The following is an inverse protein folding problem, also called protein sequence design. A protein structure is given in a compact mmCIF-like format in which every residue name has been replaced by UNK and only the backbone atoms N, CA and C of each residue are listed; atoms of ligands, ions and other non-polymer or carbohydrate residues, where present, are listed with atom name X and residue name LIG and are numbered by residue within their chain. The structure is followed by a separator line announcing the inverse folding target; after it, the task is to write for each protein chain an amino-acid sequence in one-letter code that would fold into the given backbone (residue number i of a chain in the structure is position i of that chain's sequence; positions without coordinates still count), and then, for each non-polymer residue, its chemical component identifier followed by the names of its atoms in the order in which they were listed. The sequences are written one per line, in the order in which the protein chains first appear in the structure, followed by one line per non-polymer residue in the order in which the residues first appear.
data_IF_646888221160
#
_entry.id   IF_646888221160
#
_cell.length_a   1.000
_cell.length_b   1.000
_cell.length_c   1.000
_cell.angle_alpha   90.00
_cell.angle_beta   90.00
_cell.angle_gamma   90.00
#
_symmetry.space_group_name_H-M   'P 1'
#
loop_
_entity.id
_entity.type
_entity.pdbx_description
1 polymer ?
#
# COMPACT_ATOMS: atom_id res chain seq x y z
N UNK A 1 13.53 34.45 0.91
CA UNK A 1 12.80 33.44 -0.43
C UNK A 1 11.49 33.14 -0.34
N UNK A 2 10.65 34.13 -0.56
CA UNK A 2 9.19 34.03 -0.66
C UNK A 2 8.79 33.74 -2.14
N UNK A 3 9.03 32.11 -2.05
CA UNK A 3 7.92 31.55 -3.99
C UNK A 3 6.33 31.85 -3.51
N UNK A 4 6.35 32.94 -3.89
CA UNK A 4 4.61 33.05 -4.38
C UNK A 4 4.24 31.91 -5.45
N UNK A 5 4.02 31.08 -4.62
CA UNK A 5 2.98 29.24 -4.86
C UNK A 5 1.58 30.20 -5.60
N UNK A 6 1.56 29.66 -6.95
CA UNK A 6 0.29 30.53 -7.79
C UNK A 6 -1.22 29.91 -6.53
N UNK A 7 -1.76 30.41 -6.26
CA UNK A 7 -2.58 30.46 -5.38
C UNK A 7 -3.74 29.07 -5.68
N UNK A 8 -3.71 27.93 -5.39
CA UNK A 8 -4.64 26.92 -5.91
C UNK A 8 -5.97 27.29 -5.44
N UNK A 9 -6.43 27.38 -6.53
CA UNK A 9 -7.94 27.57 -6.61
C UNK A 9 -8.45 26.74 -5.33
N UNK A 10 -9.69 27.09 -4.81
CA UNK A 10 -9.99 26.69 -3.66
C UNK A 10 -11.09 25.57 -3.99
N UNK A 11 -11.20 25.74 -5.23
CA UNK A 11 -12.35 24.47 -5.47
C UNK A 11 -11.35 23.38 -6.03
N UNK A 12 -9.84 23.40 -6.46
CA UNK A 12 -9.33 22.24 -6.56
C UNK A 12 -9.20 21.68 -5.17
N UNK A 13 -8.65 22.64 -4.47
CA UNK A 13 -8.49 21.95 -3.13
C UNK A 13 -9.49 21.51 -2.25
N UNK A 14 -10.87 21.95 -2.45
CA UNK A 14 -12.21 21.03 -2.22
C UNK A 14 -12.23 19.86 -2.99
N UNK A 15 -12.25 19.33 -3.94
CA UNK A 15 -12.31 18.59 -4.87
C UNK A 15 -11.08 17.23 -4.44
N UNK A 16 -9.97 17.43 -4.21
CA UNK A 16 -8.86 16.77 -3.67
C UNK A 16 -9.00 16.26 -2.52
N UNK A 17 -9.78 17.07 -1.43
CA UNK A 17 -9.98 17.13 -0.13
C UNK A 17 -11.46 15.72 0.30
N UNK A 18 -12.49 16.14 -0.69
CA UNK A 18 -13.31 14.96 -1.31
C UNK A 18 -12.86 13.61 -1.71
N UNK A 19 -11.90 13.77 -2.52
CA UNK A 19 -11.44 12.46 -2.98
C UNK A 19 -10.65 11.69 -1.70
N UNK A 20 -9.75 12.56 -0.96
CA UNK A 20 -8.86 12.44 0.01
C UNK A 20 -9.55 11.44 1.47
N UNK A 21 -10.83 12.21 1.61
CA UNK A 21 -11.70 12.01 2.54
C UNK A 21 -12.56 10.50 2.48
N UNK A 22 -13.13 10.33 0.99
CA UNK A 22 -13.17 8.73 0.51
C UNK A 22 -12.21 8.03 0.73
N UNK A 23 -11.18 8.26 0.34
CA UNK A 23 -10.28 7.39 0.54
C UNK A 23 -9.91 6.78 2.28
N UNK A 24 -10.03 7.75 2.94
CA UNK A 24 -10.15 7.70 4.31
C UNK A 24 -11.19 7.14 5.09
N UNK A 25 -12.26 7.05 4.24
CA UNK A 25 -13.44 6.33 4.40
C UNK A 25 -13.90 4.90 4.12
N UNK A 26 -13.19 4.86 3.00
CA UNK A 26 -12.77 3.59 2.11
C UNK A 26 -12.23 2.85 3.35
N UNK A 27 -11.24 3.07 3.91
CA UNK A 27 -10.30 2.15 4.92
C UNK A 27 -10.20 2.27 5.98
N UNK A 28 -10.85 3.47 6.70
CA UNK A 28 -11.12 3.59 8.46
C UNK A 28 -12.29 3.08 8.63
N UNK A 29 -13.67 3.60 8.70
CA UNK A 29 -15.04 2.93 8.99
C UNK A 29 -15.35 1.67 8.12
N UNK A 30 -14.93 1.45 6.45
CA UNK A 30 -15.56 0.51 5.71
C UNK A 30 -14.84 -0.55 6.25
N UNK A 31 -13.66 -0.40 5.68
CA UNK A 31 -12.58 -1.67 6.25
C UNK A 31 -12.48 -2.11 7.40
N UNK A 32 -11.81 -1.33 7.79
CA UNK A 32 -11.49 -1.42 9.30
C UNK A 32 -12.87 -2.15 10.25
N UNK A 33 -13.61 -0.55 10.33
CA UNK A 33 -15.27 -1.00 10.93
C UNK A 33 -15.78 -1.95 10.68
N UNK A 34 -15.93 -2.07 9.57
CA UNK A 34 -16.86 -4.01 9.33
C UNK A 34 -16.04 -4.60 9.68
N UNK A 35 -14.88 -4.64 9.08
CA UNK A 35 -13.88 -6.12 9.49
C UNK A 35 -13.58 -6.25 10.96
N UNK A 36 -13.63 -5.22 11.92
CA UNK A 36 -14.00 -5.24 13.28
C UNK A 36 -15.46 -6.28 13.63
N UNK A 37 -16.15 -6.37 12.84
CA UNK A 37 -17.90 -7.16 13.42
C UNK A 37 -17.59 -8.20 12.49
N UNK A 38 -17.23 -7.88 11.18
CA UNK A 38 -17.88 -8.63 10.35
C UNK A 38 -17.14 -8.64 8.96
N UNK A 39 -16.82 -9.76 7.80
CA UNK A 39 -15.94 -9.47 6.80
C UNK A 39 -16.65 -10.18 6.25
N UNK A 40 -17.85 -9.48 5.49
CA UNK A 40 -18.25 -9.81 4.47
C UNK A 40 -17.78 -10.31 2.55
N UNK A 41 -17.85 -10.94 1.96
CA UNK A 41 -17.06 -11.28 0.77
C UNK A 41 -17.54 -10.06 0.14
N UNK A 42 -18.23 -9.37 -0.10
CA UNK A 42 -18.14 -8.15 -0.76
C UNK A 42 -17.49 -6.62 -0.29
N UNK A 43 -17.25 -7.07 0.93
CA UNK A 43 -16.33 -5.90 1.89
C UNK A 43 -14.94 -5.34 1.13
N UNK A 44 -13.86 -6.85 0.89
CA UNK A 44 -13.12 -6.80 0.19
C UNK A 44 -12.83 -6.00 -1.38
N UNK A 45 -13.75 -6.61 -1.99
CA UNK A 45 -14.01 -5.95 -3.64
C UNK A 45 -14.50 -4.29 -3.87
N UNK A 46 -15.30 -4.03 -2.89
CA UNK A 46 -15.68 -2.71 -2.74
C UNK A 46 -14.71 -1.57 -2.42
N UNK A 47 -13.93 -2.12 -1.27
CA UNK A 47 -12.86 -1.25 -0.36
C UNK A 47 -11.68 -1.38 -1.94
N UNK A 48 -11.16 -2.29 -2.44
CA UNK A 48 -9.80 -2.27 -3.10
C UNK A 48 -10.20 -1.95 -4.41
N UNK A 49 -11.50 -1.71 -4.96
CA UNK A 49 -12.07 -0.84 -6.67
C UNK A 49 -12.19 0.21 -5.62
N UNK A 50 -13.04 0.84 -4.89
CA UNK A 50 -13.15 1.87 -4.50
C UNK A 50 -11.82 3.13 -4.03
N UNK A 51 -10.30 2.20 -3.64
CA UNK A 51 -9.72 3.04 -2.99
C UNK A 51 -8.89 3.23 -4.56
N UNK A 52 -8.93 2.41 -5.29
CA UNK A 52 -7.96 2.07 -6.79
C UNK A 52 -8.78 3.11 -7.74
N UNK A 53 -9.62 3.12 -7.83
CA UNK A 53 -10.41 4.21 -8.82
C UNK A 53 -10.05 5.74 -7.99
N UNK A 54 -10.48 5.63 -6.58
CA UNK A 54 -10.40 7.41 -6.32
C UNK A 54 -8.80 7.97 -6.11
N UNK A 55 -7.81 6.82 -6.15
CA UNK A 55 -6.60 6.97 -6.19
C UNK A 55 -6.08 7.63 -7.42
N UNK A 56 -6.62 6.78 -8.80
CA UNK A 56 -6.62 7.36 -10.62
C UNK A 56 -7.06 8.14 -10.03
N UNK A 57 -7.98 8.82 -9.97
CA UNK A 57 -8.96 10.14 -10.31
C UNK A 57 -7.73 10.94 -9.13
N UNK A 58 -7.87 10.94 -8.49
CA UNK A 58 -6.19 11.93 -7.58
C UNK A 58 -5.02 12.07 -8.17
N UNK A 59 -4.76 10.71 -8.79
CA UNK A 59 -3.35 10.71 -9.93
C UNK A 59 -3.66 12.25 -10.76
N UNK A 60 -5.08 11.28 -11.72
CA UNK A 60 -5.12 12.51 -12.81
C UNK A 60 -5.83 13.67 -12.48
N UNK A 61 -5.81 14.07 -11.20
CA UNK A 61 -6.70 15.54 -10.61
C UNK A 61 -5.04 16.41 -10.33
N UNK A 62 -4.16 15.51 -9.79
CA UNK A 62 -2.68 16.02 -9.79
C UNK A 62 -1.73 15.92 -10.56
N UNK A 63 -1.89 15.57 -11.90
CA UNK A 63 -1.23 15.14 -13.08
C UNK A 63 0.35 16.27 -12.86
N UNK A 64 -0.06 17.33 -13.28
CA UNK A 64 1.01 18.36 -13.48
C UNK A 64 2.06 18.96 -12.36
N UNK A 65 1.21 17.77 -11.02
CA UNK A 65 2.47 18.33 -9.96
C UNK A 65 2.44 16.92 -9.09
N UNK A 66 2.44 15.98 -9.86
CA UNK A 66 2.41 14.08 -8.81
C UNK A 66 4.00 14.28 -7.87
N UNK A 67 4.69 15.29 -8.67
CA UNK A 67 5.83 15.44 -7.87
C UNK A 67 6.06 15.52 -6.46
N UNK A 68 5.03 16.69 -6.37
CA UNK A 68 4.97 17.28 -5.08
C UNK A 68 4.13 16.31 -3.89
N UNK A 69 3.82 15.32 -4.86
CA UNK A 69 3.17 14.34 -3.80
C UNK A 69 4.46 12.71 -3.61
N UNK A 70 5.22 12.99 -3.88
CA UNK A 70 6.99 12.04 -4.00
C UNK A 70 6.01 10.59 -4.55
N UNK A 71 5.28 11.08 -6.18
CA UNK A 71 4.86 9.95 -7.42
C UNK A 71 5.37 10.25 -8.43
N UNK A 72 6.94 9.91 -8.41
CA UNK A 72 7.53 9.66 -9.90
C UNK A 72 7.29 8.40 -10.82
N UNK A 73 7.60 8.54 -12.02
CA UNK A 73 7.31 7.89 -13.20
C UNK A 73 7.72 5.92 -12.67
N UNK A 74 7.94 5.89 -11.96
CA UNK A 74 8.58 4.57 -11.42
C UNK A 74 7.00 4.00 -10.58
N UNK A 75 6.80 4.89 -9.47
CA UNK A 75 5.64 4.51 -8.56
C UNK A 75 4.58 4.53 -9.54
N UNK A 76 4.66 5.38 -10.62
CA UNK A 76 2.93 5.67 -11.60
C UNK A 76 2.98 4.58 -12.37
N UNK A 77 3.90 4.10 -12.51
CA UNK A 77 4.29 2.34 -13.34
C UNK A 77 3.85 1.63 -12.74
N UNK A 78 4.23 1.42 -11.22
CA UNK A 78 3.67 0.40 -10.23
C UNK A 78 2.25 0.56 -9.76
N UNK A 79 1.64 1.67 -9.79
CA UNK A 79 0.37 1.42 -9.62
C UNK A 79 -0.21 1.13 -10.38
N UNK A 80 0.14 1.54 -12.46
CA UNK A 80 -0.94 1.12 -12.71
C UNK A 80 -0.73 -0.39 -13.14
N UNK A 81 0.25 -0.94 -13.46
CA UNK A 81 0.60 -2.49 -14.31
C UNK A 81 0.09 -3.34 -12.81
N UNK A 82 0.36 -3.00 -11.29
CA UNK A 82 0.66 -4.09 -10.58
C UNK A 82 -0.78 -4.87 -10.22
N UNK A 83 -1.36 -3.44 -10.04
CA UNK A 83 -3.16 -3.56 -9.55
C UNK A 83 -3.65 -4.31 -10.77
N UNK A 84 -3.40 -4.68 -11.89
CA UNK A 84 -4.04 -5.97 -13.16
C UNK A 84 -3.35 -7.23 -12.92
N UNK A 85 -2.04 -7.07 -12.93
CA UNK A 85 -1.40 -8.09 -12.30
C UNK A 85 -1.50 -8.83 -11.01
N UNK A 86 -1.93 -8.10 -10.22
CA UNK A 86 -2.76 -8.65 -8.81
C UNK A 86 -4.08 -10.10 -8.86
N UNK A 87 -4.33 -9.29 -10.15
CA UNK A 87 -5.63 -10.63 -10.48
C UNK A 87 -5.47 -11.61 -11.31
N UNK A 88 -4.43 -11.31 -11.73
CA UNK A 88 -3.91 -12.50 -12.95
C UNK A 88 -2.68 -13.64 -11.72
N UNK A 89 -2.26 -13.22 -11.12
CA UNK A 89 -1.26 -13.76 -10.44
C UNK A 89 -2.58 -14.95 -8.77
N UNK A 90 -3.81 -14.03 -8.68
CA UNK A 90 -4.57 -14.83 -7.75
C UNK A 90 -5.28 -15.76 -8.68
N UNK A 91 -5.43 -15.74 -10.23
CA UNK A 91 -5.18 -16.85 -10.90
C UNK A 91 -4.93 -17.56 -11.33
N UNK A 92 -3.45 -17.54 -11.22
CA UNK A 92 -2.36 -18.58 -11.22
C UNK A 92 -2.11 -18.94 -9.47
N UNK A 93 -2.47 -18.70 -9.17
CA UNK A 93 -2.77 -19.28 -7.60
C UNK A 93 -4.11 -20.62 -7.36
N UNK A 94 -4.90 -20.63 -8.55
CA UNK A 94 -6.25 -21.64 -8.70
C UNK A 94 -7.10 -21.07 -7.84
N UNK A 95 -7.29 -19.22 -7.36
CA UNK A 95 -7.87 -18.58 -6.73
C UNK A 95 -9.11 -18.19 -7.43
N UNK A 96 -9.61 -18.99 -8.63
CA UNK A 96 -10.69 -18.94 -9.61
C UNK A 96 -12.13 -18.14 -8.69
N UNK A 97 -12.78 -18.51 -7.79
CA UNK A 97 -13.27 -17.90 -7.39
C UNK A 97 -13.33 -16.73 -6.26
N UNK A 98 -12.41 -16.20 -6.07
CA UNK A 98 -12.27 -15.16 -5.31
C UNK A 98 -12.97 -13.76 -6.56
N UNK A 99 -13.57 -13.01 -5.98
CA UNK A 99 -14.28 -11.93 -6.55
C UNK A 99 -13.34 -11.25 -7.52
N UNK A 100 -11.88 -10.72 -6.97
CA UNK A 100 -10.76 -10.10 -7.72
C UNK A 100 -9.92 -11.03 -8.62
N UNK A 101 -10.09 -12.23 -8.79
CA UNK A 101 -9.41 -12.78 -9.66
C UNK A 101 -9.97 -12.79 -11.39
N UNK A 102 -8.98 -12.69 -12.24
CA UNK A 102 -9.46 -12.76 -13.72
C UNK A 102 -9.81 -14.24 -13.76
N UNK A 103 -11.00 -13.77 -14.95
CA UNK A 103 -11.37 -12.54 -15.77
C UNK A 103 -12.87 -12.60 -14.39
N UNK A 104 -12.96 -12.23 -13.20
CA UNK A 104 -14.36 -12.12 -12.10
C UNK A 104 -14.75 -10.53 -12.99
N UNK A 105 -15.85 -10.53 -12.69
CA UNK A 105 -16.57 -8.98 -12.48
C UNK A 105 -15.65 -7.98 -12.34
N UNK A 106 -16.01 -8.08 -10.85
CA UNK A 106 -14.89 -7.22 -9.80
C UNK A 106 -13.70 -6.99 -10.51
N UNK A 107 -12.70 -7.94 -10.84
CA UNK A 107 -11.02 -8.31 -10.88
C UNK A 107 -11.41 -7.30 -12.31
N UNK A 108 -12.38 -7.30 -13.24
CA UNK A 108 -12.03 -6.44 -14.63
C UNK A 108 -12.23 -5.21 -14.52
N UNK A 109 -12.63 -4.56 -13.08
CA UNK A 109 -12.59 -2.99 -12.67
C UNK A 109 -11.34 -2.40 -12.89
N UNK A 110 -10.27 -3.42 -12.30
CA UNK A 110 -8.81 -2.93 -12.02
C UNK A 110 -8.04 -2.57 -13.50
N UNK A 111 -8.33 -3.42 -14.64
CA UNK A 111 -7.74 -3.30 -15.94
C UNK A 111 -8.82 -2.44 -16.28
N UNK A 112 -9.64 -1.70 -16.51
CA UNK A 112 -10.50 -0.85 -16.68
C UNK A 112 -10.04 0.36 -16.61
N UNK A 113 -9.99 0.91 -14.71
CA UNK A 113 -9.26 1.97 -14.28
C UNK A 113 -7.77 1.88 -14.52
N UNK A 114 -6.98 1.07 -14.64
CA UNK A 114 -5.86 1.08 -15.23
C UNK A 114 -5.55 1.45 -16.48
N UNK A 115 -6.21 0.86 -17.00
CA UNK A 115 -5.99 1.35 -18.64
C UNK A 115 -6.50 2.87 -18.80
N UNK A 116 -7.80 3.17 -18.48
CA UNK A 116 -8.36 5.07 -18.04
C UNK A 116 -7.26 5.57 -17.87
N UNK A 117 -6.89 5.44 -16.80
CA UNK A 117 -6.03 5.91 -16.17
C UNK A 117 -4.59 6.69 -17.17
N UNK A 118 -4.14 5.13 -17.61
CA UNK A 118 -2.93 4.83 -18.28
C UNK A 118 -3.19 5.94 -19.92
N UNK A 119 -4.76 5.96 -20.49
CA UNK A 119 -4.67 6.78 -21.75
C UNK A 119 -5.12 8.19 -21.24
N UNK A 120 -5.63 8.04 -20.37
CA UNK A 120 -6.26 9.97 -19.44
C UNK A 120 -4.64 10.38 -19.46
N UNK A 121 -3.66 9.72 -18.72
CA UNK A 121 -1.88 10.45 -18.77
C UNK A 121 -1.26 10.51 -20.23
N UNK A 122 -1.58 9.31 -20.97
CA UNK A 122 -1.21 9.84 -22.36
C UNK A 122 -1.46 10.76 -23.14
N UNK A 123 -2.58 10.89 -23.66
CA UNK A 123 -3.50 11.87 -24.07
C UNK A 123 -3.18 13.07 -23.28
N UNK A 124 -3.18 13.73 -22.04
CA UNK A 124 -2.90 14.48 -21.84
C UNK A 124 -1.50 15.29 -22.15
N UNK A 125 -0.83 14.53 -22.82
CA UNK A 125 0.72 15.08 -23.04
C UNK A 125 1.32 15.65 -21.45
N UNK A 126 0.59 15.57 -20.43
CA UNK A 126 1.27 16.04 -19.28
C UNK A 126 2.53 15.76 -19.34
N UNK A 127 3.55 16.04 -18.64
CA UNK A 127 4.98 15.98 -18.44
C UNK A 127 5.42 15.57 -17.01
N UNK A 128 5.30 14.03 -17.33
CA UNK A 128 5.33 13.21 -16.18
C UNK A 128 6.65 13.15 -15.49
N UNK A 129 6.66 13.14 -13.86
CA UNK A 129 8.14 12.96 -13.58
C UNK A 129 9.21 12.26 -14.56
N UNK A 130 10.21 12.42 -14.17
CA UNK A 130 11.84 12.04 -14.63
C UNK A 130 11.95 10.60 -14.23
N UNK A 131 11.80 9.45 -15.35
CA UNK A 131 12.77 8.34 -14.30
C UNK A 131 13.78 8.35 -14.32
N UNK A 132 14.08 8.61 -12.63
CA UNK A 132 15.57 8.71 -12.19
C UNK A 132 16.02 6.99 -11.62
N UNK A 133 17.13 7.07 -12.50
CA UNK A 133 18.50 6.21 -11.44
C UNK A 133 17.86 6.28 -10.01
N UNK A 134 17.65 7.02 -9.09
CA UNK A 134 17.83 7.22 -7.62
C UNK A 134 16.40 6.79 -7.65
N UNK A 135 15.31 6.63 -8.10
CA UNK A 135 13.99 6.07 -7.74
C UNK A 135 14.32 3.90 -7.75
N UNK A 136 15.20 3.58 -8.59
CA UNK A 136 15.37 2.59 -8.76
C UNK A 136 16.15 1.64 -7.75
N UNK A 137 17.28 2.70 -7.11
CA UNK A 137 18.28 2.78 -6.20
C UNK A 137 17.15 2.60 -4.96
N UNK A 138 16.21 3.35 -4.72
CA UNK A 138 15.71 3.91 -3.61
C UNK A 138 14.43 2.55 -3.42
N UNK A 139 13.68 2.05 -4.51
CA UNK A 139 12.75 0.38 -4.52
C UNK A 139 13.84 -0.55 -3.95
N UNK A 140 15.36 -0.65 -4.55
CA UNK A 140 16.05 -1.60 -4.42
C UNK A 140 16.40 -1.19 -2.81
N UNK A 141 16.56 -0.28 -1.78
CA UNK A 141 16.91 0.06 -0.78
C UNK A 141 15.20 -0.05 0.08
N UNK A 142 14.47 -0.08 -0.35
CA UNK A 142 12.65 -0.57 -0.08
C UNK A 142 12.77 -1.37 0.50
N UNK A 143 13.29 -2.61 -0.93
CA UNK A 143 13.28 -3.97 -0.49
C UNK A 143 13.30 -4.32 0.37
N UNK A 144 15.24 -3.97 0.85
CA UNK A 144 16.34 -4.06 2.11
C UNK A 144 15.89 -3.87 3.05
N UNK A 145 14.86 -2.73 3.35
CA UNK A 145 14.36 -1.59 4.80
C UNK A 145 13.24 -2.99 4.97
N UNK A 146 12.39 -3.41 4.45
CA UNK A 146 11.57 -4.26 4.73
C UNK A 146 11.98 -5.55 4.89
N UNK A 147 12.70 -6.22 4.55
CA UNK A 147 13.28 -7.61 4.93
C UNK A 147 14.16 -7.60 6.22
N UNK A 148 14.67 -6.33 6.61
CA UNK A 148 15.29 -5.59 7.96
C UNK A 148 13.85 -5.80 8.97
N UNK A 149 12.78 -5.05 8.51
CA UNK A 149 11.78 -4.45 9.32
C UNK A 149 11.02 -6.08 9.73
N UNK A 150 11.22 -6.83 8.80
CA UNK A 150 10.24 -8.70 8.92
C UNK A 150 11.27 -8.55 10.12
N UNK A 151 12.93 -9.17 10.04
CA UNK A 151 13.69 -9.86 10.86
C UNK A 151 13.59 -9.13 12.43
N UNK A 152 13.28 -7.84 12.36
CA UNK A 152 12.79 -7.41 13.61
C UNK A 152 11.40 -7.81 14.24
N UNK A 153 10.31 -7.76 13.35
CA UNK A 153 9.44 -8.44 14.06
C UNK A 153 8.56 -9.79 13.89
N UNK A 154 9.27 -10.41 13.07
CA UNK A 154 9.50 -11.64 12.99
C UNK A 154 9.40 -12.31 14.46
N UNK A 155 9.85 -12.23 15.63
CA UNK A 155 9.57 -12.63 16.80
C UNK A 155 7.84 -12.36 17.32
N UNK A 156 7.50 -10.96 17.31
CA UNK A 156 6.38 -10.54 17.95
C UNK A 156 5.18 -11.36 17.05
N UNK A 157 5.63 -11.81 15.49
CA UNK A 157 4.78 -12.55 15.11
C UNK A 157 4.39 -13.66 15.02
N UNK A 158 5.36 -14.36 15.36
CA UNK A 158 5.36 -15.85 16.07
C UNK A 158 4.89 -15.83 17.23
N UNK A 159 4.62 -14.87 18.25
CA UNK A 159 3.82 -15.13 19.22
C UNK A 159 2.39 -15.49 18.68
N UNK A 160 1.74 -15.13 17.92
CA UNK A 160 0.75 -15.20 17.47
C UNK A 160 0.24 -16.04 16.31
N UNK A 161 0.86 -16.87 16.00
CA UNK A 161 1.30 -17.87 15.12
C UNK A 161 0.20 -19.03 15.33
N UNK A 162 -1.14 -19.32 14.89
CA UNK A 162 -1.35 -20.58 15.51
C UNK A 162 -1.31 -21.88 15.35
N UNK A 163 -1.16 -22.46 16.59
CA UNK A 163 0.10 -23.56 17.02
C UNK A 163 -0.72 -25.04 16.29
N UNK A 164 -2.06 -24.82 16.01
CA UNK A 164 -2.52 -25.76 14.64
C UNK A 164 -1.63 -26.18 13.16
N UNK A 165 -1.04 -24.61 13.46
CA UNK A 165 -0.52 -24.80 11.89
C UNK A 165 0.99 -25.38 11.73
N UNK A 166 1.46 -25.25 12.80
CA UNK A 166 2.71 -25.33 12.87
C UNK A 166 3.25 -27.11 12.59
N UNK A 167 2.18 -27.98 12.48
CA UNK A 167 2.27 -29.24 12.10
C UNK A 167 2.49 -29.84 10.69
N UNK A 168 2.63 -28.96 10.20
CA UNK A 168 3.00 -29.00 8.81
C UNK A 168 4.46 -28.22 8.64
N UNK A 169 5.72 -28.87 8.29
CA UNK A 169 6.68 -28.12 8.09
C UNK A 169 7.23 -27.61 6.74
N UNK A 170 6.91 -26.77 5.82
CA UNK A 170 7.50 -26.49 4.73
C UNK A 170 8.95 -26.77 4.39
N UNK A 171 9.63 -26.94 3.42
CA UNK A 171 10.87 -26.63 3.38
C UNK A 171 11.21 -25.02 3.86
N UNK A 172 12.76 -24.68 4.28
CA UNK A 172 12.16 -23.08 3.83
C UNK A 172 12.74 -22.49 2.71
N UNK A 173 12.94 -23.56 1.68
CA UNK A 173 13.22 -23.32 0.26
C UNK A 173 12.06 -22.96 -0.43
N UNK A 174 10.78 -24.14 -0.32
CA UNK A 174 9.60 -23.83 -0.50
C UNK A 174 8.73 -22.84 0.07
N UNK A 175 8.87 -21.91 1.06
CA UNK A 175 8.33 -20.59 1.59
C UNK A 175 9.23 -19.72 0.68
N UNK A 176 10.78 -19.67 0.50
CA UNK A 176 11.08 -18.78 -0.56
C UNK A 176 10.97 -18.65 -1.72
N UNK A 177 10.79 -19.93 -2.15
CA UNK A 177 10.30 -19.92 -3.46
C UNK A 177 9.18 -19.07 -4.15
N UNK A 178 7.99 -18.96 -3.29
CA UNK A 178 6.71 -18.36 -3.33
C UNK A 178 7.19 -16.63 -2.79
N UNK A 179 8.11 -16.20 -2.84
CA UNK A 179 8.31 -15.13 -1.91
C UNK A 179 8.55 -13.75 -3.22
N UNK A 180 8.97 -13.93 -4.91
CA UNK A 180 8.74 -13.54 -5.62
C UNK A 180 7.41 -13.04 -6.27
N UNK A 181 5.99 -14.45 -6.61
CA UNK A 181 5.24 -14.36 -6.42
C UNK A 181 4.28 -13.58 -5.73
N UNK A 182 4.31 -13.51 -4.10
CA UNK A 182 4.12 -12.83 -2.90
C UNK A 182 4.48 -11.40 -2.92
N UNK A 183 5.26 -11.56 -3.52
CA UNK A 183 5.55 -9.78 -3.52
C UNK A 183 5.31 -9.06 -4.54
N UNK A 184 4.88 -9.42 -5.50
CA UNK A 184 3.97 -8.96 -6.58
C UNK A 184 2.85 -8.36 -6.79
N UNK A 185 2.11 -9.86 -5.78
CA UNK A 185 0.59 -9.56 -5.67
C UNK A 185 0.41 -8.57 -4.34
N UNK A 186 1.31 -8.58 -3.23
CA UNK A 186 1.51 -7.53 -2.53
C UNK A 186 1.46 -6.48 -2.88
N UNK A 187 3.01 -5.85 -3.83
CA UNK A 187 2.64 -4.93 -4.63
C UNK A 187 1.49 -4.20 -5.12
N UNK A 188 0.72 -5.44 -5.71
CA UNK A 188 -0.71 -4.68 -6.22
C UNK A 188 -1.62 -4.56 -5.69
N UNK A 189 -1.52 -5.39 -4.33
CA UNK A 189 -2.64 -5.67 -3.20
C UNK A 189 -2.51 -4.85 -1.91
N UNK A 190 -2.07 -4.86 -1.19
CA UNK A 190 -1.82 -3.64 -0.20
C UNK A 190 -1.10 -2.19 -0.80
N UNK A 191 0.60 -2.61 -0.99
CA UNK A 191 1.20 -1.43 -1.31
C UNK A 191 0.42 -0.22 -1.98
N UNK A 192 -0.17 -0.82 -3.14
CA UNK A 192 -0.99 0.26 -4.06
C UNK A 192 -2.34 0.74 -4.25
N UNK A 193 -2.57 0.66 -2.57
CA UNK A 193 -3.96 0.66 -2.24
C UNK A 193 -3.85 1.79 -1.07
N UNK A 194 -2.62 1.45 -0.46
CA UNK A 194 -2.16 2.11 0.57
C UNK A 194 -1.44 3.17 0.75
N UNK A 195 -0.50 3.34 0.06
CA UNK A 195 0.38 3.97 -0.07
C UNK A 195 0.38 5.28 -1.01
N UNK A 196 -0.03 5.50 -2.05
CA UNK A 196 -0.87 6.48 -2.41
C UNK A 196 -1.37 7.39 -1.15
N UNK A 197 -2.54 6.52 -0.89
CA UNK A 197 -3.18 7.66 0.16
C UNK A 197 -2.36 8.41 1.28
N UNK A 198 -1.64 7.21 2.28
CA UNK A 198 -1.18 8.38 3.39
C UNK A 198 0.65 8.50 2.77
N UNK A 199 1.20 8.40 1.91
CA UNK A 199 2.90 8.51 1.79
C UNK A 199 2.66 9.09 0.61
N UNK A 200 1.80 9.41 -0.53
CA UNK A 200 1.45 10.43 -1.30
C UNK A 200 0.82 11.68 -0.83
N UNK A 201 -0.20 11.30 -1.65
CA UNK A 201 -1.63 12.59 -1.02
C UNK A 201 -1.96 12.99 -0.03
N UNK A 202 -2.29 12.07 0.75
CA UNK A 202 -2.05 12.70 2.43
C UNK A 202 -1.40 13.70 2.90
N UNK A 203 -0.22 12.95 2.69
CA UNK A 203 1.35 13.50 3.64
C UNK A 203 1.21 14.81 2.76
N UNK A 204 1.21 15.17 1.13
CA UNK A 204 1.51 16.05 0.39
C UNK A 204 0.65 17.06 0.55
N UNK A 205 -0.70 16.88 0.77
CA UNK A 205 -2.03 17.74 1.36
C UNK A 205 -1.85 18.70 2.82
N UNK A 206 -1.25 17.75 3.85
CA UNK A 206 -0.62 17.80 5.35
C UNK A 206 0.59 19.36 4.63
N UNK A 207 1.61 18.84 4.30
CA UNK A 207 2.60 19.66 4.11
C UNK A 207 1.96 20.76 3.77
N UNK A 208 1.07 20.93 2.53
CA UNK A 208 0.45 22.31 1.69
C UNK A 208 -0.41 22.65 2.93
N UNK A 209 -1.02 22.52 3.95
CA UNK A 209 -1.62 23.16 4.81
C UNK A 209 -1.22 23.35 6.10
N UNK A 210 0.65 23.65 5.56
CA UNK A 210 2.01 23.97 6.73
C UNK A 210 1.79 23.04 8.21
N UNK A 211 1.81 21.83 8.06
CA UNK A 211 2.00 20.70 8.81
C UNK A 211 3.49 20.01 8.59
N UNK A 212 4.25 20.00 9.71
CA UNK A 212 5.55 19.44 9.56
C UNK A 212 5.71 18.35 9.18
N UNK A 213 6.66 18.03 8.67
CA UNK A 213 6.91 16.64 8.33
C UNK A 213 7.14 15.66 9.47
N UNK A 214 7.45 15.97 10.19
CA UNK A 214 7.49 14.95 11.59
C UNK A 214 5.96 14.47 12.24
N UNK A 215 5.23 15.50 12.19
CA UNK A 215 3.69 15.75 12.64
C UNK A 215 3.29 14.76 11.80
N UNK A 216 3.24 15.40 9.97
CA UNK A 216 2.70 14.07 9.57
C UNK A 216 2.93 12.28 9.87
N UNK A 217 4.35 12.15 10.06
CA UNK A 217 4.61 10.93 10.07
C UNK A 217 4.31 10.32 11.29
N UNK A 218 4.14 10.61 11.80
CA UNK A 218 3.57 10.56 13.40
C UNK A 218 2.55 10.13 13.19
N UNK A 219 0.94 10.91 12.77
CA UNK A 219 -0.18 11.23 12.65
C UNK A 219 -0.31 10.06 11.47
N UNK A 220 0.36 10.00 10.63
CA UNK A 220 -0.16 8.55 9.16
C UNK A 220 0.44 7.52 9.71
N UNK A 221 1.26 7.37 10.81
CA UNK A 221 1.14 5.97 11.35
C UNK A 221 0.51 5.82 12.46
N UNK A 222 -0.16 6.63 13.56
CA UNK A 222 -1.23 6.33 13.91
C UNK A 222 -3.00 6.03 13.28
N UNK A 223 -3.06 7.20 12.27
CA UNK A 223 -4.14 6.82 11.28
C UNK A 223 -3.90 4.93 10.27
N UNK A 224 -2.79 4.80 10.38
CA UNK A 224 -2.34 3.27 9.54
C UNK A 224 -2.47 2.23 10.42
N UNK A 225 -2.10 2.82 12.10
CA UNK A 225 -2.96 1.74 12.89
C UNK A 225 -4.09 1.73 13.39
N UNK A 226 -4.88 2.71 13.32
CA UNK A 226 -6.52 2.49 13.62
C UNK A 226 -7.02 2.18 12.22
N UNK A 227 -6.84 2.08 10.98
CA UNK A 227 -6.96 1.55 9.83
C UNK A 227 -6.94 -0.12 9.78
N UNK A 228 -5.85 -0.15 10.89
CA UNK A 228 -5.89 -2.11 11.09
C UNK A 228 -6.85 -2.58 12.73
N UNK A 229 -7.79 -1.64 13.10
CA UNK A 229 -8.40 -1.99 14.25
C UNK A 229 -8.52 -3.08 14.55
N UNK A 230 -9.09 -3.82 13.58
CA UNK A 230 -9.66 -5.22 13.22
C UNK A 230 -8.80 -6.18 13.88
N UNK A 231 -7.42 -6.05 14.05
CA UNK A 231 -6.42 -6.63 14.82
C UNK A 231 -6.33 -6.86 16.37
N UNK A 232 -6.82 -6.10 16.69
CA UNK A 232 -6.64 -5.88 18.28
C UNK A 232 -7.27 -7.56 18.82
N UNK A 233 -7.98 -7.67 18.49
CA UNK A 233 -9.04 -9.20 19.31
C UNK A 233 -8.37 -10.17 18.44
N UNK A 234 -7.93 -10.23 17.35
CA UNK A 234 -7.41 -11.48 16.43
C UNK A 234 -5.63 -11.77 16.44
N UNK A 235 -4.98 -10.26 16.06
CA UNK A 235 -3.57 -9.97 16.20
C UNK A 235 -3.11 -9.26 17.15
N UNK A 236 -3.08 -9.39 18.65
CA UNK A 236 -2.65 -8.17 19.32
C UNK A 236 -1.14 -7.46 18.91
N UNK A 237 -0.56 -8.87 19.01
CA UNK A 237 1.43 -8.38 18.80
C UNK A 237 1.33 -7.58 16.91
N UNK A 238 0.82 -7.89 16.44
CA UNK A 238 0.45 -6.90 14.67
C UNK A 238 -0.30 -5.88 15.00
N UNK A 239 -1.54 -5.66 15.91
CA UNK A 239 -1.82 -3.98 15.88
C UNK A 239 -1.28 -3.30 16.79
N UNK A 240 -0.36 -3.65 17.58
CA UNK A 240 0.08 -2.79 18.77
C UNK A 240 1.67 -3.13 18.52
N UNK A 241 2.20 -3.45 17.84
CA UNK A 241 3.89 -3.16 17.60
C UNK A 241 4.16 -3.40 16.19
N UNK A 242 3.64 -4.42 15.11
CA UNK A 242 4.06 -4.83 13.92
C UNK A 242 3.63 -3.72 12.93
N UNK A 243 2.14 -3.32 12.92
CA UNK A 243 1.63 -2.26 12.39
C UNK A 243 2.17 -0.75 12.95
N UNK A 244 2.41 -0.62 13.84
CA UNK A 244 2.87 0.79 14.07
C UNK A 244 4.38 0.72 13.57
N UNK A 245 5.09 -0.14 14.16
CA UNK A 245 6.63 -0.13 13.84
C UNK A 245 6.57 0.21 12.08
N UNK A 246 5.72 -0.60 11.26
CA UNK A 246 5.55 -0.94 9.74
C UNK A 246 5.46 1.02 9.16
N UNK A 247 4.31 0.97 9.93
CA UNK A 247 4.10 2.51 9.27
C UNK A 247 4.93 3.22 9.67
N UNK A 248 5.69 3.47 10.54
CA UNK A 248 6.66 4.57 10.63
C UNK A 248 7.97 4.11 9.98
N UNK A 249 8.06 2.88 10.09
CA UNK A 249 9.35 2.65 8.90
C UNK A 249 9.03 3.00 7.28
N UNK A 250 8.06 2.93 6.99
CA UNK A 250 7.09 3.22 5.51
C UNK A 250 6.88 4.41 5.15
N UNK A 251 6.66 5.50 6.39
CA UNK A 251 6.59 7.08 6.14
C UNK A 251 7.99 7.26 6.18
N UNK A 252 9.32 6.60 7.18
CA UNK A 252 10.42 7.78 7.49
C UNK A 252 11.55 7.34 5.81
N UNK A 253 10.74 5.83 5.16
CA UNK A 253 11.13 5.70 4.23
C UNK A 253 10.92 6.34 2.87
N UNK A 254 9.93 6.81 2.88
CA UNK A 254 8.80 7.44 1.37
C UNK A 254 9.51 9.43 2.01
N UNK A 255 9.35 9.83 3.26
CA UNK A 255 9.80 10.93 3.32
C UNK A 255 11.15 10.96 3.08
N UNK A 256 12.53 9.86 3.17
CA UNK A 256 13.78 10.36 2.76
C UNK A 256 14.36 9.93 1.32
N UNK A 257 13.28 9.27 0.22
CA UNK A 257 13.17 9.44 -0.59
C UNK A 257 12.63 10.08 -1.67
N UNK A 258 11.78 10.63 -0.98
CA UNK A 258 11.23 11.25 -2.10
C UNK A 258 10.19 10.87 -2.92
N UNK A 259 10.15 9.40 -2.73
CA UNK A 259 9.88 8.69 -3.92
C UNK A 259 8.44 7.47 -2.73
N UNK A 260 7.16 7.30 -3.49
CA UNK A 260 6.61 6.15 -2.98
C UNK A 260 7.41 4.79 -3.25
N UNK A 261 7.37 5.03 -4.65
CA UNK A 261 8.03 3.63 -4.78
C UNK A 261 9.29 2.70 -3.98
N UNK A 262 10.00 3.57 -3.29
CA UNK A 262 10.80 2.90 -2.14
C UNK A 262 9.77 2.50 -0.61
N UNK A 263 8.60 3.35 -0.62
CA UNK A 263 7.77 2.57 0.68
C UNK A 263 6.25 1.09 -0.41
N UNK A 264 6.26 1.82 -1.46
CA UNK A 264 5.45 0.50 -1.94
C UNK A 264 6.24 -0.53 -2.35
N UNK A 265 8.07 -0.94 -2.27
CA UNK A 265 8.77 -1.73 -2.05
C UNK A 265 8.75 -2.33 -0.99
N UNK A 266 9.28 -1.27 0.14
CA UNK A 266 9.45 -1.83 1.35
C UNK A 266 8.24 -2.62 1.99
N UNK A 267 6.36 -2.47 1.62
CA UNK A 267 5.19 -2.68 2.34
C UNK A 267 5.12 -3.91 1.41
N UNK A 268 5.16 -4.10 0.35
CA UNK A 268 5.19 -5.48 -0.18
C UNK A 268 5.93 -6.47 -0.19
N UNK A 269 7.19 -5.92 0.09
CA UNK A 269 8.34 -7.09 0.98
C UNK A 269 7.65 -7.54 2.66
N UNK A 270 7.49 -7.03 3.13
CA UNK A 270 6.99 -6.95 5.08
C UNK A 270 5.79 -7.96 4.48
N UNK A 271 5.01 -7.69 4.17
CA UNK A 271 3.61 -8.25 3.69
C UNK A 271 4.01 -9.47 3.14
N UNK A 272 4.49 -10.29 2.07
CA UNK A 272 4.66 -11.30 1.28
C UNK A 272 6.00 -11.98 2.25
N UNK A 273 6.56 -11.76 3.33
CA UNK A 273 7.51 -12.49 3.93
C UNK A 273 6.50 -12.49 5.59
N UNK A 274 5.97 -11.96 5.83
CA UNK A 274 6.07 -11.24 7.25
C UNK A 274 5.31 -12.43 8.28
N UNK A 275 4.11 -13.14 7.52
CA UNK A 275 4.24 -14.46 8.30
C UNK A 275 4.67 -15.50 7.98
N UNK A 276 5.84 -16.05 6.59
CA UNK A 276 6.30 -16.85 6.70
C UNK A 276 7.44 -16.92 7.38
N UNK A 277 7.92 -15.47 7.92
CA UNK A 277 9.02 -15.43 8.77
C UNK A 277 9.10 -15.81 10.37
N UNK A 278 7.51 -15.23 10.63
CA UNK A 278 7.12 -15.53 11.83
C UNK A 278 7.22 -17.33 11.81
N UNK A 279 6.36 -17.96 11.07
CA UNK A 279 6.46 -19.57 11.08
C UNK A 279 7.19 -20.06 11.11
N UNK A 280 8.46 -19.70 10.57
CA UNK A 280 9.82 -20.11 10.88
C UNK A 280 10.50 -19.78 11.88
N UNK A 281 10.08 -18.99 12.66
CA UNK A 281 10.73 -18.52 14.12
C UNK A 281 9.91 -19.26 15.11
N UNK A 282 8.60 -19.16 14.69
CA UNK A 282 7.58 -20.25 15.79
C UNK A 282 7.87 -21.55 15.96
N UNK A 283 8.50 -22.22 14.44
CA UNK A 283 9.01 -23.87 14.84
C UNK A 283 10.20 -24.08 15.43
N UNK A 284 11.00 -23.27 15.52
CA UNK A 284 12.41 -23.13 16.07
C UNK A 284 12.10 -23.13 18.15
N UNK A 285 10.85 -21.92 18.25
CA UNK A 285 10.60 -22.09 19.56
C UNK A 285 9.76 -22.71 20.30
N UNK A 286 9.24 -24.27 19.74
CA UNK A 286 9.22 -25.46 19.88
C UNK A 286 9.85 -26.62 20.24
#
# INVERSE_FOLDING_TARGET
MENISPSIDKRHLIVAWILLAGLLFLRLPLLGGIAFFSTPNWLNPVYQIGTYLLTACLIWWERDRLAEFHIDKLALGIIIVFKPVQTLILTLWRMGDDPLAFPNLPGLAFWIIALGLALALWRSHTPLPKLSRTSFRWLGIGILVGFITILITAYPMSLQIDKSQLTYRPSILATFVQFPMNFFYQLGYAAVTEEPLFRAFLWGYLLKTGWKNSWIWLFQAGLFMLGHIYYITRAPYSFWFIVPLGALVLGAIAWRSKTISSSLAAHATMNALGYSVGMIVAWFMK
#
